data_IF_743464069282
#
_entry.id   IF_743464069282
#
_cell.length_a   1.000
_cell.length_b   1.000
_cell.length_c   1.000
_cell.angle_alpha   90.00
_cell.angle_beta   90.00
_cell.angle_gamma   90.00
#
_symmetry.space_group_name_H-M   'P 1'
#
loop_
_entity.id
_entity.type
_entity.pdbx_description
1 polymer ?
#
# COMPACT_ATOMS: atom_id res chain seq x y z
N UNK A 1 12.50 14.77 -0.55
CA UNK A 1 10.97 14.42 0.05
C UNK A 1 10.25 15.25 1.27
N UNK A 2 10.52 15.43 2.13
CA UNK A 2 9.90 16.28 2.73
C UNK A 2 9.72 17.29 3.05
N UNK A 3 10.99 18.15 2.45
CA UNK A 3 10.82 19.95 1.68
C UNK A 3 9.58 20.04 0.54
N UNK A 4 9.56 18.93 -0.27
CA UNK A 4 8.43 18.90 -1.19
C UNK A 4 7.03 18.92 -1.07
N UNK A 5 6.76 17.99 0.49
CA UNK A 5 5.72 17.76 1.10
C UNK A 5 5.11 19.09 1.56
N UNK A 6 5.97 19.77 2.34
CA UNK A 6 6.09 21.08 3.36
C UNK A 6 5.60 21.80 2.52
N UNK A 7 6.46 21.70 1.13
CA UNK A 7 5.52 22.81 0.04
C UNK A 7 4.03 22.54 -0.60
N UNK A 8 3.98 21.76 -0.68
CA UNK A 8 2.52 21.13 -1.02
C UNK A 8 1.30 21.07 0.05
N UNK A 9 2.03 21.07 1.53
CA UNK A 9 0.83 21.33 2.67
C UNK A 9 0.86 22.67 2.50
N UNK A 10 1.96 23.61 2.50
CA UNK A 10 1.41 24.99 2.80
C UNK A 10 0.82 25.49 1.37
N UNK A 11 0.31 24.92 0.19
CA UNK A 11 -0.54 25.20 -0.78
C UNK A 11 -2.42 24.33 -0.73
N UNK A 12 -2.05 23.66 0.76
CA UNK A 12 -3.42 22.74 0.41
C UNK A 12 -3.36 22.38 2.01
N UNK A 13 -4.10 23.22 2.65
CA UNK A 13 -4.58 23.51 4.11
C UNK A 13 -5.43 22.18 4.58
N UNK A 14 -5.31 21.44 4.27
CA UNK A 14 -6.70 19.94 4.37
C UNK A 14 -5.54 18.89 4.26
N UNK A 15 -4.37 18.96 3.50
CA UNK A 15 -2.97 18.18 4.01
C UNK A 15 -2.35 18.88 5.04
N UNK A 16 -2.01 17.12 5.91
CA UNK A 16 -1.41 17.32 6.94
C UNK A 16 -0.70 16.45 6.90
N UNK A 17 0.93 16.90 7.27
CA UNK A 17 1.99 15.67 7.66
C UNK A 17 2.14 15.14 9.07
N UNK A 18 1.92 14.30 9.32
CA UNK A 18 2.36 13.12 10.65
C UNK A 18 3.99 12.54 10.31
N UNK A 19 4.83 12.35 11.12
CA UNK A 19 5.96 11.97 11.39
C UNK A 19 5.26 10.31 11.52
N UNK A 20 6.11 9.34 10.75
CA UNK A 20 5.94 8.25 10.82
C UNK A 20 7.11 7.74 10.64
N UNK A 21 7.78 6.46 10.85
CA UNK A 21 8.21 5.32 11.06
C UNK A 21 7.89 4.33 10.85
N UNK A 22 7.60 3.57 10.01
CA UNK A 22 6.56 2.47 9.44
C UNK A 22 7.20 0.81 10.08
N UNK A 23 8.67 1.13 10.32
CA UNK A 23 9.03 -0.32 10.78
C UNK A 23 9.18 0.10 12.73
N UNK A 24 9.36 1.35 13.32
CA UNK A 24 8.91 1.36 14.25
C UNK A 24 7.26 1.05 15.41
N UNK A 25 7.04 0.42 16.18
CA UNK A 25 5.38 0.42 16.82
C UNK A 25 4.99 1.11 17.38
N UNK A 26 6.39 2.27 18.32
CA UNK A 26 5.74 3.25 18.69
C UNK A 26 5.45 4.52 17.91
N UNK A 27 6.59 4.77 16.57
CA UNK A 27 5.95 5.75 16.11
C UNK A 27 4.69 5.42 15.29
N UNK A 28 4.48 4.35 14.73
CA UNK A 28 2.88 3.63 14.25
C UNK A 28 2.08 4.26 15.33
N UNK A 29 2.15 4.03 16.53
CA UNK A 29 1.24 4.42 18.16
C UNK A 29 0.80 5.77 17.67
N UNK A 30 2.11 6.37 17.83
CA UNK A 30 1.87 8.02 17.83
C UNK A 30 1.23 8.81 16.71
N UNK A 31 1.43 7.77 15.74
CA UNK A 31 0.91 8.39 14.26
C UNK A 31 -0.66 8.23 14.25
N UNK A 32 -0.89 6.86 15.03
CA UNK A 32 -2.59 6.42 14.79
C UNK A 32 -3.56 7.59 15.85
N UNK A 33 -2.60 7.75 16.77
CA UNK A 33 -3.07 8.62 17.73
C UNK A 33 -3.52 10.22 17.43
N UNK A 34 -2.57 10.55 16.83
CA UNK A 34 -2.36 12.33 16.44
C UNK A 34 -3.66 12.31 15.13
N UNK A 35 -3.49 10.75 14.41
CA UNK A 35 -4.37 11.22 13.51
C UNK A 35 -6.09 10.65 13.91
N UNK A 36 -5.94 10.11 15.03
CA UNK A 36 -7.46 9.86 15.69
C UNK A 36 -7.87 11.28 16.43
N UNK A 37 -7.18 11.70 16.88
CA UNK A 37 -7.21 13.27 17.22
C UNK A 37 -8.15 14.57 16.50
N UNK A 38 -7.15 14.24 15.33
CA UNK A 38 -7.33 15.47 14.03
C UNK A 38 -8.97 14.65 13.54
N UNK A 39 -9.00 13.46 13.50
CA UNK A 39 -10.60 13.23 13.02
C UNK A 39 -11.75 12.91 13.83
N UNK A 40 -11.21 13.59 15.57
CA UNK A 40 -12.41 14.20 15.93
C UNK A 40 -14.05 12.77 16.13
N UNK A 41 -13.59 11.96 15.82
CA UNK A 41 -14.57 10.81 15.96
C UNK A 41 -14.89 10.44 14.70
N UNK A 42 -15.11 11.02 13.37
CA UNK A 42 -15.42 10.65 12.19
C UNK A 42 -14.96 9.23 11.06
N UNK A 43 -13.95 9.27 11.92
CA UNK A 43 -13.49 7.51 11.59
C UNK A 43 -12.50 7.98 10.36
N UNK A 44 -11.72 7.20 9.93
CA UNK A 44 -10.71 6.95 8.67
C UNK A 44 -11.13 6.22 7.50
N UNK A 45 -11.21 6.63 6.50
CA UNK A 45 -12.13 6.20 5.07
C UNK A 45 -10.81 4.82 4.24
N UNK A 46 -9.99 5.80 4.18
CA UNK A 46 -8.99 5.02 3.47
C UNK A 46 -7.32 5.43 4.03
N UNK A 47 -7.05 4.26 4.38
CA UNK A 47 -5.61 3.61 4.78
C UNK A 47 -4.90 3.15 3.23
N UNK A 48 -3.55 3.76 2.69
CA UNK A 48 -3.16 3.59 1.58
C UNK A 48 -1.44 3.36 2.27
N UNK A 49 -1.26 1.79 2.49
CA UNK A 49 0.18 1.51 2.68
C UNK A 49 0.92 1.60 1.26
N UNK A 50 1.81 2.87 1.57
CA UNK A 50 2.86 2.97 -0.05
C UNK A 50 4.34 2.79 0.34
N UNK A 51 4.67 2.87 1.87
CA UNK A 51 6.20 2.54 2.23
C UNK A 51 6.57 1.50 2.06
N UNK A 52 7.83 1.39 0.74
CA UNK A 52 8.28 0.00 0.46
C UNK A 52 10.03 0.10 0.50
N UNK A 53 10.47 -0.95 0.44
CA UNK A 53 12.30 -0.79 -0.12
C UNK A 53 12.25 -2.14 -0.91
N UNK A 54 12.83 -1.90 -1.09
CA UNK A 54 13.95 -3.12 -2.58
C UNK A 54 15.41 -2.86 -2.60
N UNK A 55 15.52 -4.47 -2.64
CA UNK A 55 17.20 -4.03 -2.78
C UNK A 55 17.31 -5.61 -3.83
N UNK A 56 18.33 -5.49 -4.71
CA UNK A 56 18.32 -5.70 -5.92
C UNK A 56 19.40 -7.19 -5.64
N UNK A 57 19.49 -7.98 -4.64
CA UNK A 57 19.90 -9.21 -4.47
C UNK A 57 19.38 -10.77 -5.44
N UNK A 58 20.47 -11.11 -5.28
CA UNK A 58 20.20 -12.77 -6.39
C UNK A 58 20.06 -13.97 -5.32
N UNK A 59 19.35 -15.03 -5.83
CA UNK A 59 19.51 -16.03 -4.87
C UNK A 59 20.48 -16.33 -4.11
N UNK A 60 21.69 -16.55 -4.91
CA UNK A 60 23.49 -16.36 -4.69
C UNK A 60 23.77 -14.77 -3.46
N UNK A 61 23.41 -13.96 -3.83
CA UNK A 61 24.13 -12.85 -2.80
C UNK A 61 22.58 -12.60 -2.15
N UNK A 62 21.15 -12.96 -1.88
CA UNK A 62 20.54 -12.39 -0.48
C UNK A 62 20.78 -13.13 0.94
N UNK A 63 20.93 -11.89 1.65
CA UNK A 63 21.09 -11.61 3.10
C UNK A 63 20.08 -11.97 3.89
N UNK A 64 19.97 -12.78 5.43
CA UNK A 64 19.29 -12.58 6.37
C UNK A 64 18.63 -11.18 6.72
N UNK A 65 19.95 -10.63 6.76
CA UNK A 65 19.62 -9.02 6.80
C UNK A 65 18.56 -8.03 6.09
N UNK A 66 18.69 -8.67 4.52
CA UNK A 66 18.27 -7.77 3.41
C UNK A 66 16.80 -8.34 3.54
N UNK A 67 16.97 -9.74 3.99
CA UNK A 67 15.70 -10.53 3.69
C UNK A 67 14.08 -9.53 4.92
N UNK A 68 15.15 -9.60 5.93
CA UNK A 68 14.46 -9.32 7.38
C UNK A 68 13.76 -8.08 7.17
N UNK A 69 14.97 -6.35 6.50
CA UNK A 69 14.63 -5.64 6.33
C UNK A 69 13.21 -5.25 5.21
N UNK A 70 13.61 -5.66 4.41
CA UNK A 70 12.57 -5.69 3.32
C UNK A 70 11.40 -6.29 3.70
N UNK A 71 10.79 -7.97 3.91
CA UNK A 71 9.76 -8.19 4.96
C UNK A 71 9.15 -7.18 6.15
N UNK A 72 9.95 -6.66 6.77
CA UNK A 72 9.34 -6.07 8.35
C UNK A 72 8.98 -4.56 7.21
N UNK A 73 9.44 -3.93 6.41
CA UNK A 73 9.26 -2.62 5.83
C UNK A 73 7.76 -2.84 4.75
N UNK A 74 7.60 -3.84 3.97
CA UNK A 74 6.86 -4.57 2.54
C UNK A 74 6.22 -4.85 3.35
N UNK A 75 5.74 -5.65 4.34
CA UNK A 75 5.01 -6.65 4.70
C UNK A 75 4.30 -6.28 6.28
N UNK A 76 5.68 -6.48 7.02
CA UNK A 76 5.04 -6.65 8.40
C UNK A 76 4.40 -4.97 9.01
N UNK A 77 5.16 -3.90 8.71
CA UNK A 77 4.92 -2.58 8.45
C UNK A 77 3.14 -2.45 8.18
N UNK A 78 3.10 -2.69 6.75
CA UNK A 78 1.36 -2.92 6.07
C UNK A 78 0.49 -3.65 7.10
N UNK A 79 0.55 -4.86 7.91
CA UNK A 79 -0.17 -5.26 9.07
C UNK A 79 0.09 -4.26 10.61
N UNK A 80 1.00 -4.01 10.62
CA UNK A 80 0.62 -2.77 12.17
C UNK A 80 0.43 -2.15 11.92
N UNK A 81 0.11 -0.89 10.76
CA UNK A 81 -0.46 0.28 10.36
C UNK A 81 -1.23 -0.24 10.44
N UNK A 82 -2.30 -1.53 9.73
CA UNK A 82 -3.70 -1.70 9.25
C UNK A 82 -4.27 -2.05 11.01
N UNK A 83 -3.61 -2.75 11.99
CA UNK A 83 -3.97 -2.96 13.11
C UNK A 83 -4.19 -1.60 14.23
N UNK A 84 -3.13 -1.04 13.82
CA UNK A 84 -3.20 0.89 14.60
C UNK A 84 -4.49 1.57 13.74
N UNK A 85 -4.42 1.46 12.81
CA UNK A 85 -5.95 2.44 12.02
C UNK A 85 -7.48 1.45 12.05
N UNK A 86 -8.07 0.12 12.63
CA UNK A 86 -8.18 -0.24 12.69
C UNK A 86 -9.54 -0.19 13.32
N UNK A 87 -9.52 0.71 14.43
CA UNK A 87 -10.77 1.02 15.10
C UNK A 87 -11.07 2.54 14.63
N UNK A 88 -10.49 3.42 13.40
CA UNK A 88 -11.08 4.24 12.65
C UNK A 88 -11.69 3.58 11.59
N UNK A 89 -11.22 3.00 11.09
CA UNK A 89 -11.86 2.09 9.71
C UNK A 89 -13.16 1.59 9.92
N UNK A 90 -13.12 0.99 11.02
CA UNK A 90 -14.35 0.50 11.49
C UNK A 90 -15.35 1.08 12.01
N UNK A 91 -15.05 2.89 12.42
CA UNK A 91 -15.49 3.59 12.80
C UNK A 91 -16.35 4.43 11.24
N UNK A 92 -15.40 4.59 10.57
CA UNK A 92 -15.89 4.98 9.11
C UNK A 92 -16.94 3.97 8.23
N UNK A 93 -16.29 3.03 8.42
CA UNK A 93 -17.79 2.14 7.98
C UNK A 93 -18.79 2.20 8.50
N UNK A 94 -19.00 2.01 9.72
CA UNK A 94 -20.29 2.35 10.59
C UNK A 94 -21.16 3.62 10.05
N UNK A 95 -20.28 4.49 10.19
CA UNK A 95 -21.20 6.16 10.41
C UNK A 95 -21.46 6.06 8.54
N UNK A 96 -20.96 5.66 7.51
CA UNK A 96 -21.31 5.36 6.56
C UNK A 96 -22.82 5.35 5.84
N UNK A 97 -23.21 5.89 5.28
CA UNK A 97 -24.98 5.87 4.42
C UNK A 97 -24.65 4.73 3.45
N UNK A 98 -25.57 3.62 3.46
CA UNK A 98 -25.86 2.34 2.48
C UNK A 98 -25.50 1.30 2.64
N UNK A 99 -25.44 0.61 1.82
CA UNK A 99 -24.84 -1.34 1.79
C UNK A 99 -23.55 -1.08 0.79
N UNK A 100 -22.51 -2.24 1.31
CA UNK A 100 -21.49 -2.27 0.57
C UNK A 100 -20.07 -1.51 0.41
N UNK A 101 -19.10 -2.03 -0.08
CA UNK A 101 -17.89 -1.18 0.09
C UNK A 101 -17.13 -0.54 -0.42
N UNK A 102 -16.89 0.45 -0.22
CA UNK A 102 -16.48 1.18 -1.50
C UNK A 102 -14.75 2.06 -0.32
N UNK A 103 -13.77 2.73 -1.31
CA UNK A 103 -13.13 3.93 -0.85
C UNK A 103 -13.55 5.12 0.07
N UNK A 104 -14.64 5.29 -0.64
CA UNK A 104 -15.20 6.40 0.26
C UNK A 104 -15.78 6.22 1.55
N UNK A 105 -16.23 4.57 1.68
CA UNK A 105 -16.60 4.42 2.98
C UNK A 105 -15.29 4.09 4.59
N UNK A 106 -14.69 2.96 3.88
CA UNK A 106 -13.59 2.60 4.75
C UNK A 106 -12.76 1.34 4.00
N UNK A 107 -11.41 1.42 3.63
CA UNK A 107 -10.52 0.90 2.41
C UNK A 107 -9.38 0.71 3.17
N UNK A 108 -8.44 -0.57 2.94
CA UNK A 108 -7.18 -0.44 2.94
C UNK A 108 -6.82 -0.87 1.80
N UNK A 109 -5.45 -0.29 1.44
CA UNK A 109 -4.82 0.10 0.42
C UNK A 109 -3.67 -0.57 0.09
N UNK A 110 -3.25 -1.54 -0.12
CA UNK A 110 -1.48 -2.20 -0.34
C UNK A 110 -1.13 -1.52 -1.50
N UNK A 111 0.15 -0.57 -1.53
CA UNK A 111 0.61 -1.07 -3.05
C UNK A 111 1.71 -1.87 -2.85
N UNK A 112 1.92 -2.88 -3.34
CA UNK A 112 2.52 -3.99 -4.38
C UNK A 112 2.69 -3.98 -5.64
N UNK A 113 3.49 -4.76 -6.12
CA UNK A 113 4.12 -5.08 -7.32
C UNK A 113 4.19 -6.48 -8.15
N UNK A 114 4.16 -6.17 -9.45
CA UNK A 114 3.96 -7.02 -10.45
C UNK A 114 5.24 -8.16 -10.03
N UNK A 115 6.26 -8.17 -9.09
CA UNK A 115 7.19 -8.72 -8.52
C UNK A 115 6.52 -9.65 -7.54
N UNK A 116 5.39 -9.46 -7.04
CA UNK A 116 4.68 -10.26 -6.29
C UNK A 116 4.11 -11.48 -7.07
N UNK A 117 4.10 -11.09 -7.91
CA UNK A 117 3.17 -12.35 -8.34
C UNK A 117 3.80 -13.41 -8.85
N UNK A 118 3.52 -14.41 -8.32
CA UNK A 118 3.72 -15.91 -8.56
C UNK A 118 3.91 -16.53 -9.55
N UNK A 119 3.18 -16.19 -10.23
CA UNK A 119 2.81 -16.67 -11.73
C UNK A 119 3.62 -16.22 -12.70
N UNK A 120 3.66 -14.48 -12.88
CA UNK A 120 4.11 -13.83 -13.58
C UNK A 120 5.63 -13.64 -13.89
N UNK A 121 6.16 -13.75 -12.67
CA UNK A 121 7.87 -13.67 -12.10
C UNK A 121 8.80 -12.87 -13.29
N UNK A 122 8.12 -11.46 -13.95
CA UNK A 122 8.12 -10.58 -14.87
C UNK A 122 9.19 -10.04 -14.32
N UNK A 123 10.72 -10.12 -15.67
CA UNK A 123 11.80 -9.56 -15.91
C UNK A 123 12.91 -10.37 -14.72
N UNK A 124 12.32 -11.48 -14.75
CA UNK A 124 13.45 -12.33 -13.90
C UNK A 124 15.18 -12.77 -14.32
N UNK A 125 14.96 -12.66 -15.51
CA UNK A 125 16.49 -12.68 -16.05
C UNK A 125 17.47 -11.53 -15.67
N UNK A 126 16.50 -10.29 -15.65
CA UNK A 126 17.21 -9.12 -15.65
C UNK A 126 17.42 -8.76 -14.15
N UNK A 127 16.34 -8.68 -13.54
CA UNK A 127 16.37 -8.37 -11.66
C UNK A 127 15.39 -9.64 -11.18
N UNK A 128 16.29 -9.95 -10.37
CA UNK A 128 15.87 -11.48 -9.24
C UNK A 128 15.33 -10.67 -8.10
N UNK A 129 16.31 -9.58 -7.41
CA UNK A 129 15.56 -9.05 -5.97
C UNK A 129 14.01 -9.98 -5.26
N UNK A 130 14.98 -10.90 -5.01
CA UNK A 130 14.26 -12.37 -4.28
C UNK A 130 13.26 -11.80 -3.00
N UNK A 131 14.18 -10.86 -2.14
CA UNK A 131 13.20 -10.33 -0.79
C UNK A 131 12.49 -9.43 -1.25
N UNK A 132 12.42 -8.61 -2.05
CA UNK A 132 11.41 -8.02 -2.42
C UNK A 132 10.16 -8.65 -3.20
N UNK A 133 10.50 -9.68 -3.91
CA UNK A 133 9.40 -10.36 -4.76
C UNK A 133 8.51 -11.38 -3.72
N UNK A 134 9.77 -11.84 -2.44
CA UNK A 134 8.82 -12.77 -1.33
C UNK A 134 8.03 -11.67 -0.25
N UNK A 135 8.70 -10.81 -0.33
CA UNK A 135 7.88 -9.50 0.57
C UNK A 135 6.53 -8.66 -0.24
N UNK A 136 6.80 -8.72 -1.18
CA UNK A 136 5.38 -8.42 -1.80
C UNK A 136 4.30 -9.61 -2.32
N UNK A 137 4.96 -10.62 -2.80
CA UNK A 137 3.62 -11.81 -2.63
C UNK A 137 3.22 -12.16 -1.18
N UNK A 138 4.11 -12.03 0.17
CA UNK A 138 3.46 -11.70 1.41
C UNK A 138 2.27 -10.95 1.63
N UNK A 139 2.64 -9.52 0.70
CA UNK A 139 1.44 -7.94 1.20
C UNK A 139 0.35 -8.77 -0.10
N UNK A 140 0.53 -9.05 -0.95
CA UNK A 140 -0.39 -9.95 -1.59
C UNK A 140 -1.41 -10.61 -0.53
N UNK A 141 -0.69 -11.61 0.06
CA UNK A 141 -1.56 -13.28 0.90
C UNK A 141 -1.66 -11.86 1.99
N UNK A 142 -1.21 -11.30 2.53
CA UNK A 142 -2.16 -10.44 3.63
C UNK A 142 -3.92 -9.38 3.44
N UNK A 143 -3.21 -9.06 2.11
CA UNK A 143 -4.30 -8.64 1.24
C UNK A 143 -5.34 -9.38 1.57
N UNK A 144 -5.41 -10.79 0.73
CA UNK A 144 -6.17 -11.98 0.95
C UNK A 144 -7.03 -11.68 2.68
N UNK A 145 -5.79 -12.13 3.51
CA UNK A 145 -6.27 -12.38 4.75
C UNK A 145 -7.03 -11.08 5.65
N UNK A 146 -6.70 -9.70 5.02
CA UNK A 146 -7.49 -8.44 5.47
C UNK A 146 -8.66 -8.15 5.11
N UNK A 147 -8.87 -9.27 3.17
CA UNK A 147 -10.60 -8.80 2.88
C UNK A 147 -11.22 -10.24 3.51
N UNK A 148 -10.67 -11.31 4.40
CA UNK A 148 -11.54 -12.12 4.52
C UNK A 148 -11.74 -11.53 5.90
N UNK A 149 -11.13 -11.11 6.66
CA UNK A 149 -10.88 -11.09 8.25
C UNK A 149 -11.91 -9.95 8.56
N UNK A 150 -11.78 -8.27 7.62
CA UNK A 150 -12.64 -7.66 7.79
C UNK A 150 -13.88 -7.38 6.85
N UNK A 151 -14.19 -8.47 6.55
CA UNK A 151 -15.24 -8.21 5.53
C UNK A 151 -16.36 -7.76 6.18
N UNK A 152 -16.96 -8.59 7.65
CA UNK A 152 -18.08 -8.64 7.98
C UNK A 152 -18.23 -6.83 8.96
N UNK A 153 -17.14 -6.11 9.04
CA UNK A 153 -17.14 -4.73 9.20
C UNK A 153 -16.95 -3.62 7.89
N UNK A 154 -17.30 -4.36 6.93
CA UNK A 154 -17.39 -3.55 5.69
C UNK A 154 -16.45 -2.61 5.17
N UNK A 155 -15.28 -3.31 5.40
CA UNK A 155 -13.46 -2.87 5.11
C UNK A 155 -13.43 -3.18 3.26
N UNK A 156 -13.31 -2.93 2.51
CA UNK A 156 -12.58 -2.75 1.36
C UNK A 156 -10.84 -2.93 1.95
N UNK A 157 -10.30 -4.26 1.04
CA UNK A 157 -9.25 -4.60 1.44
C UNK A 157 -8.80 -4.63 -0.67
N UNK A 158 -7.56 -3.91 -0.68
CA UNK A 158 -6.93 -4.09 -2.47
C UNK A 158 -5.47 -3.95 -2.39
N UNK A 159 -4.89 -5.24 -3.24
CA UNK A 159 -3.43 -4.76 -3.65
C UNK A 159 -3.49 -4.32 -4.72
N UNK A 160 -2.51 -3.37 -5.06
CA UNK A 160 -2.06 -2.99 -6.71
C UNK A 160 -0.54 -2.80 -6.97
N UNK A 161 -0.35 -3.50 -8.02
CA UNK A 161 0.71 -2.81 -8.90
C UNK A 161 0.61 -1.23 -9.71
N UNK A 162 1.65 -0.92 -9.27
CA UNK A 162 1.22 0.60 -9.43
C UNK A 162 2.35 0.90 -10.93
N UNK A 163 2.35 -0.47 -11.58
CA UNK A 163 3.11 -0.14 -12.96
C UNK A 163 5.28 0.05 -13.05
N UNK A 164 5.53 0.04 -13.42
CA UNK A 164 6.97 0.72 -13.76
C UNK A 164 7.06 2.01 -13.75
N UNK A 165 7.10 3.02 -12.49
CA UNK A 165 7.22 3.75 -12.43
C UNK A 165 8.43 5.12 -12.35
N UNK A 166 8.01 6.39 -12.93
CA UNK A 166 9.76 6.88 -12.62
C UNK A 166 9.77 6.97 -11.22
N UNK A 167 10.25 6.76 -10.64
CA UNK A 167 10.64 7.46 -9.07
C UNK A 167 12.05 6.50 -8.87
N UNK A 168 12.57 6.90 -7.81
CA UNK A 168 14.62 6.26 -7.50
C UNK A 168 14.42 4.96 -7.75
N UNK A 169 13.50 4.40 -7.08
CA UNK A 169 13.12 3.14 -6.68
C UNK A 169 13.03 2.62 -8.05
N UNK A 170 12.26 2.80 -8.93
CA UNK A 170 11.74 2.52 -10.05
C UNK A 170 12.62 2.61 -11.22
N UNK A 171 13.75 3.35 -11.20
CA UNK A 171 15.22 4.16 -11.98
C UNK A 171 16.57 3.40 -11.18
N UNK A 172 17.06 2.57 -10.49
CA UNK A 172 17.40 2.02 -9.22
C UNK A 172 18.67 0.66 -10.69
N UNK A 173 17.72 0.49 -11.19
CA UNK A 173 18.58 -0.59 -12.41
C UNK A 173 19.18 0.18 -13.80
N UNK A 174 19.60 1.70 -13.74
CA UNK A 174 19.68 2.61 -14.75
C UNK A 174 18.85 2.38 -15.40
N UNK A 175 17.64 1.62 -16.04
CA UNK A 175 17.10 1.86 -17.06
C UNK A 175 15.56 2.84 -16.43
N UNK A 176 15.20 3.44 -17.47
CA UNK A 176 13.68 4.53 -17.30
C UNK A 176 12.95 3.71 -17.11
N UNK A 177 12.37 3.79 -16.30
CA UNK A 177 10.75 3.64 -16.31
C UNK A 177 9.98 3.96 -17.09
N UNK A 178 8.92 3.34 -18.16
CA UNK A 178 8.00 3.73 -18.72
C UNK A 178 7.18 4.77 -18.44
N UNK A 179 6.55 4.33 -17.29
CA UNK A 179 5.18 4.98 -16.57
C UNK A 179 5.78 6.39 -15.92
N UNK A 180 5.12 7.58 -16.00
CA UNK A 180 5.40 8.93 -15.56
C UNK A 180 4.31 8.24 -13.81
N UNK A 181 4.83 9.14 -12.87
CA UNK A 181 3.89 9.08 -11.37
C UNK A 181 2.55 9.78 -11.55
N UNK A 182 2.17 10.88 -12.52
CA UNK A 182 1.09 11.14 -12.84
C UNK A 182 -0.11 10.29 -13.34
N UNK A 183 0.87 9.49 -14.62
CA UNK A 183 -0.35 8.36 -15.11
C UNK A 183 -0.41 7.21 -14.10
N UNK A 184 0.50 6.85 -13.60
CA UNK A 184 0.43 5.55 -12.35
C UNK A 184 -0.84 6.36 -10.90
N UNK A 185 -0.48 7.10 -10.39
CA UNK A 185 -1.35 7.66 -9.73
C UNK A 185 -2.83 8.19 -9.83
N UNK A 186 -2.86 9.31 -11.13
CA UNK A 186 -4.40 9.23 -11.78
C UNK A 186 -4.63 7.90 -12.20
N UNK A 187 -3.95 6.81 -12.74
CA UNK A 187 -4.90 5.58 -13.09
C UNK A 187 -5.14 5.49 -11.69
N UNK A 188 -4.43 4.52 -10.71
CA UNK A 188 -4.79 4.01 -9.51
C UNK A 188 -6.23 4.93 -8.46
N UNK A 189 -5.86 6.13 -8.66
CA UNK A 189 -7.09 7.02 -7.78
C UNK A 189 -8.15 6.98 -9.09
N UNK A 190 -8.28 6.78 -10.14
CA UNK A 190 -9.93 6.35 -11.07
C UNK A 190 -10.31 5.17 -11.06
N UNK A 191 -9.31 3.88 -10.52
CA UNK A 191 -9.73 2.67 -10.43
C UNK A 191 -10.54 2.61 -9.03
N UNK A 192 -9.42 3.33 -7.64
CA UNK A 192 -9.40 3.60 -6.19
C UNK A 192 -11.60 4.38 -6.26
N UNK A 193 -12.06 5.00 -7.30
CA UNK A 193 -13.36 5.81 -7.04
C UNK A 193 -14.29 4.88 -7.52
N UNK A 194 -14.04 3.70 -8.51
CA UNK A 194 -15.06 2.39 -8.59
C UNK A 194 -15.12 1.26 -8.13
N UNK A 195 -13.68 1.13 -7.27
CA UNK A 195 -13.74 0.01 -6.18
C UNK A 195 -15.15 -0.19 -5.42
N UNK A 196 -15.66 -1.77 -5.61
CA UNK A 196 -16.81 -1.97 -5.03
C UNK A 196 -16.22 -3.38 -4.07
N UNK A 197 -17.37 -3.94 -2.97
CA UNK A 197 -17.02 -5.18 -2.62
C UNK A 197 -17.14 -6.54 -3.35
N UNK A 198 -17.24 -6.34 -4.61
CA UNK A 198 -16.42 -7.60 -5.33
C UNK A 198 -15.06 -7.37 -5.84
N UNK A 199 -14.59 -6.10 -5.47
CA UNK A 199 -13.32 -6.17 -5.42
C UNK A 199 -12.31 -6.44 -4.44
N UNK A 200 -13.16 -6.75 -3.14
CA UNK A 200 -12.29 -6.95 -2.35
C UNK A 200 -11.27 -8.29 -2.15
N UNK A 201 -10.22 -7.94 -1.83
CA UNK A 201 -9.13 -8.94 -1.99
C UNK A 201 -8.59 -9.73 -3.58
N UNK A 202 -8.42 -8.71 -4.53
CA UNK A 202 -8.15 -8.73 -5.21
C UNK A 202 -6.79 -8.00 -5.81
N UNK A 203 -5.86 -8.85 -7.04
CA UNK A 203 -4.99 -7.66 -7.27
C UNK A 203 -4.91 -7.27 -8.74
N UNK A 204 -5.17 -5.80 -8.32
CA UNK A 204 -5.13 -5.12 -9.20
C UNK A 204 -3.90 -4.34 -10.16
N UNK A 205 -3.26 -3.78 -11.47
CA UNK A 205 -2.95 -2.58 -11.71
C UNK A 205 -3.20 -1.29 -11.97
N UNK A 206 -2.68 -0.52 -12.13
CA UNK A 206 -2.69 0.48 -12.04
C UNK A 206 -4.11 1.40 -13.12
N UNK A 207 -4.29 0.25 -14.03
CA UNK A 207 -5.79 0.69 -15.09
C UNK A 207 -6.89 -0.32 -14.33
N UNK A 208 -6.51 -0.92 -13.45
CA UNK A 208 -7.43 -1.59 -13.01
C UNK A 208 -7.78 -2.90 -13.82
N UNK A 209 -6.57 -3.86 -13.78
CA UNK A 209 -6.58 -5.06 -14.53
C UNK A 209 -6.17 -5.92 -13.90
N UNK A 210 -6.79 -7.06 -13.69
CA UNK A 210 -6.57 -8.26 -12.27
C UNK A 210 -5.20 -8.84 -13.21
N UNK A 211 -4.52 -8.86 -11.67
CA UNK A 211 -3.12 -9.13 -12.05
C UNK A 211 -3.17 -10.82 -11.38
N UNK A 212 -2.86 -11.96 -11.88
CA UNK A 212 -2.41 -13.38 -11.65
C UNK A 212 -1.66 -12.33 -10.14
N UNK A 213 -2.02 -14.15 -9.15
CA UNK A 213 -1.38 -13.81 -7.91
C UNK A 213 0.34 -14.54 -7.48
#
# INVERSE_FOLDING_TARGET
>A
LLQELQKLASKHPTLVIVPLEVTDPASIKAAAASVGERLKGSGLNLLINNAGIVRANTLDTETLKDMSEVYTTNTIAPLLLSQAFLPMLKKAAQGSPGSGMSCSKAAIINISSIGGSIREMYLWEAIQAVCYRCSKAALNMLTRCQSMGYQEHGILCVTFHPGWVQTDMGSEGGDKPPLTVDASVGGMLKVLSKLSEKDSGTFLDWEGNVVAW
#
